data_IF_815492613390
#
_entry.id   IF_815492613390
#
_cell.length_a   1.000
_cell.length_b   1.000
_cell.length_c   1.000
_cell.angle_alpha   90.00
_cell.angle_beta   90.00
_cell.angle_gamma   90.00
#
_symmetry.space_group_name_H-M   'P 1'
#
loop_
_entity.id
_entity.type
_entity.pdbx_description
1 polymer ?
#
# COMPACT_ATOMS: atom_id res chain seq x y z
N UNK A 1 -47.07 -11.54 36.10
CA UNK A 1 -45.87 -10.09 35.35
C UNK A 1 -46.47 -9.92 33.97
N UNK A 2 -47.52 -9.51 33.38
CA UNK A 2 -47.17 -9.68 32.11
C UNK A 2 -46.44 -8.86 31.15
N UNK A 3 -45.75 -9.42 30.44
CA UNK A 3 -44.85 -8.43 29.48
C UNK A 3 -45.15 -7.38 28.93
N UNK A 4 -46.42 -7.36 28.23
CA UNK A 4 -47.20 -6.12 27.60
C UNK A 4 -47.28 -5.08 28.48
N UNK A 5 -47.34 -5.32 29.88
CA UNK A 5 -47.80 -4.43 30.42
C UNK A 5 -46.29 -3.70 30.77
N UNK A 6 -45.50 -4.42 31.03
CA UNK A 6 -44.06 -4.11 31.47
C UNK A 6 -43.53 -3.32 30.21
N UNK A 7 -44.07 -3.14 29.09
CA UNK A 7 -43.50 -2.23 27.85
C UNK A 7 -44.35 -1.23 27.92
N UNK A 8 -45.85 -1.31 28.21
CA UNK A 8 -46.65 -0.32 28.27
C UNK A 8 -45.94 0.44 29.17
N UNK A 9 -45.20 0.33 30.36
CA UNK A 9 -44.87 1.38 31.59
C UNK A 9 -43.54 1.38 30.92
N UNK A 10 -42.44 1.40 30.24
CA UNK A 10 -41.43 1.29 30.13
C UNK A 10 -41.68 2.42 29.25
N UNK A 11 -42.49 2.60 28.06
CA UNK A 11 -42.86 3.25 27.26
C UNK A 11 -43.26 4.68 27.50
N UNK A 12 -43.97 4.48 28.51
CA UNK A 12 -45.07 5.59 29.08
C UNK A 12 -43.63 6.16 30.08
N UNK A 13 -42.83 5.92 30.66
CA UNK A 13 -41.51 6.23 31.58
C UNK A 13 -40.80 7.09 30.28
N UNK A 14 -40.50 6.24 29.06
CA UNK A 14 -39.50 7.19 28.40
C UNK A 14 -40.35 8.46 27.95
N UNK A 15 -41.54 8.77 27.64
CA UNK A 15 -42.06 9.64 26.65
C UNK A 15 -42.33 10.62 28.35
N UNK A 16 -42.05 10.27 29.80
CA UNK A 16 -41.75 11.63 30.61
C UNK A 16 -40.91 11.95 30.78
N UNK A 17 -39.78 11.41 30.71
CA UNK A 17 -37.94 11.77 30.42
C UNK A 17 -37.82 12.05 28.94
N UNK A 18 -38.72 12.97 28.54
CA UNK A 18 -38.25 12.66 26.90
C UNK A 18 -36.66 13.17 26.57
N UNK A 19 -36.31 14.57 27.32
CA UNK A 19 -35.05 15.11 26.95
C UNK A 19 -33.71 14.05 27.38
N UNK A 20 -33.52 12.97 28.45
CA UNK A 20 -33.10 12.35 28.94
C UNK A 20 -32.99 11.52 28.32
N UNK A 21 -34.29 10.79 27.96
CA UNK A 21 -34.41 9.75 26.61
C UNK A 21 -33.60 9.36 25.38
N UNK A 22 -33.69 10.44 25.12
CA UNK A 22 -33.07 11.52 23.65
C UNK A 22 -31.46 11.46 24.21
N UNK A 23 -31.29 12.29 25.08
CA UNK A 23 -29.96 12.18 25.09
C UNK A 23 -29.25 10.92 24.96
N UNK A 24 -29.55 9.41 25.71
CA UNK A 24 -28.86 8.92 26.29
C UNK A 24 -28.61 7.94 24.86
N UNK A 25 -30.00 7.67 23.97
CA UNK A 25 -29.78 7.22 22.80
C UNK A 25 -29.23 7.73 21.80
N UNK A 26 -29.36 9.24 21.39
CA UNK A 26 -27.75 10.27 20.79
C UNK A 26 -26.64 9.62 21.20
N UNK A 27 -25.92 9.63 22.52
CA UNK A 27 -25.10 9.40 22.90
C UNK A 27 -24.87 7.50 22.38
N UNK A 28 -25.44 6.48 22.10
CA UNK A 28 -25.62 5.15 22.07
C UNK A 28 -25.27 4.90 20.34
N UNK A 29 -26.11 6.14 19.47
CA UNK A 29 -26.08 6.14 18.26
C UNK A 29 -24.79 6.52 17.46
N UNK A 30 -24.54 7.79 17.83
CA UNK A 30 -22.73 8.61 17.86
C UNK A 30 -21.64 7.32 18.55
N UNK A 31 -21.94 6.88 19.76
CA UNK A 31 -20.69 5.79 20.07
C UNK A 31 -20.33 4.44 19.17
N UNK A 32 -21.85 3.89 18.58
CA UNK A 32 -21.85 2.56 17.80
C UNK A 32 -21.29 3.20 16.17
N UNK A 33 -22.34 4.07 15.90
CA UNK A 33 -21.76 4.85 14.69
C UNK A 33 -20.29 5.24 14.21
N UNK A 34 -19.84 6.07 15.29
CA UNK A 34 -17.87 5.94 15.23
C UNK A 34 -17.07 4.49 15.18
N UNK A 35 -17.74 3.72 15.90
CA UNK A 35 -16.68 2.30 16.05
C UNK A 35 -16.89 2.09 14.87
N UNK A 36 -18.27 1.40 14.47
CA UNK A 36 -18.34 1.22 12.61
C UNK A 36 -17.50 1.85 11.68
N UNK A 37 -17.75 2.59 11.64
CA UNK A 37 -16.95 3.92 10.78
C UNK A 37 -15.33 3.79 11.18
N UNK A 38 -15.20 3.75 12.17
CA UNK A 38 -13.51 3.47 12.35
C UNK A 38 -13.20 1.33 11.88
N UNK A 39 -13.89 0.91 12.13
CA UNK A 39 -13.63 0.09 11.72
C UNK A 39 -13.96 -0.67 10.32
N UNK A 40 -14.79 0.19 9.28
CA UNK A 40 -14.93 -0.39 7.95
C UNK A 40 -13.91 0.65 7.41
N UNK A 41 -13.46 1.97 7.56
CA UNK A 41 -12.00 2.77 7.09
C UNK A 41 -10.79 1.81 7.16
N UNK A 42 -10.62 1.30 8.76
CA UNK A 42 -9.22 0.41 8.77
C UNK A 42 -9.01 -0.79 8.41
N UNK A 43 -10.19 -1.70 8.25
CA UNK A 43 -10.51 -2.78 7.16
C UNK A 43 -10.29 -2.53 5.45
N UNK A 44 -10.86 -1.40 5.01
CA UNK A 44 -10.62 -0.99 3.98
C UNK A 44 -8.96 -0.38 3.69
N UNK A 45 -8.85 0.30 4.38
CA UNK A 45 -7.19 0.83 4.36
C UNK A 45 -6.24 -0.31 4.59
N UNK A 46 -6.27 -1.16 5.18
CA UNK A 46 -5.59 -2.43 5.39
C UNK A 46 -5.68 -3.46 4.00
N UNK A 47 -7.26 -3.77 3.49
CA UNK A 47 -6.78 -4.06 2.57
C UNK A 47 -6.14 -3.77 1.18
N UNK A 48 -6.57 -2.62 1.06
CA UNK A 48 -5.69 -1.46 0.21
C UNK A 48 -3.99 -1.86 0.00
N UNK A 49 -3.98 -1.71 1.44
CA UNK A 49 -2.54 -2.08 1.43
C UNK A 49 -1.88 -3.01 1.49
N UNK A 50 -2.41 -4.26 1.45
CA UNK A 50 -2.21 -5.59 1.14
C UNK A 50 -2.39 -5.25 -0.32
N UNK A 51 -3.29 -5.38 -1.08
CA UNK A 51 -3.25 -5.31 -2.64
C UNK A 51 -2.54 -4.56 -3.11
N UNK A 52 -1.86 -3.32 -2.44
CA UNK A 52 -0.70 -2.89 -3.27
C UNK A 52 0.80 -3.53 -3.04
N UNK A 53 0.88 -3.78 -2.00
CA UNK A 53 2.15 -5.11 -1.46
C UNK A 53 1.65 -6.38 -2.47
N UNK A 54 0.76 -6.47 -2.39
CA UNK A 54 0.07 -7.95 -2.97
C UNK A 54 0.67 -7.66 -4.84
N UNK A 55 0.37 -6.59 -5.07
CA UNK A 55 0.65 -5.80 -6.62
C UNK A 55 2.52 -6.22 -6.63
N UNK A 56 2.81 -5.76 -6.04
CA UNK A 56 4.78 -6.28 -5.99
C UNK A 56 5.28 -7.74 -6.37
N UNK A 57 4.16 -8.49 -5.61
CA UNK A 57 4.26 -9.55 -5.42
C UNK A 57 4.91 -9.83 -4.24
N UNK A 58 4.74 -11.30 -3.16
CA UNK A 58 4.97 -11.29 -2.04
C UNK A 58 6.83 -11.93 -1.85
N UNK A 59 7.37 -12.01 -3.35
CA UNK A 59 8.69 -12.64 -3.64
C UNK A 59 9.23 -12.04 -4.55
N UNK A 60 9.44 -10.64 -4.59
CA UNK A 60 10.29 -10.04 -5.39
C UNK A 60 11.75 -9.21 -4.70
N UNK A 61 12.74 -9.57 -5.01
CA UNK A 61 14.03 -9.31 -4.56
C UNK A 61 14.35 -8.21 -5.87
N UNK A 62 14.70 -6.99 -5.04
CA UNK A 62 15.52 -6.24 -6.13
C UNK A 62 16.64 -6.14 -6.20
N UNK A 63 17.75 -5.80 -7.00
CA UNK A 63 18.96 -5.73 -7.17
C UNK A 63 19.34 -4.40 -8.12
N UNK A 64 20.06 -3.56 -7.21
CA UNK A 64 20.46 -2.49 -7.92
C UNK A 64 22.07 -2.03 -7.15
N UNK A 65 22.83 -1.45 -8.35
CA UNK A 65 24.07 -1.34 -8.50
C UNK A 65 24.38 -0.15 -7.20
N UNK A 66 25.77 -0.63 -6.53
CA UNK A 66 25.92 0.86 -5.74
C UNK A 66 26.10 1.98 -5.96
N UNK A 67 26.78 2.53 -5.40
CA UNK A 67 27.64 3.96 -5.67
C UNK A 67 28.87 3.37 -6.25
N UNK A 68 29.10 4.45 -7.22
CA UNK A 68 31.05 4.41 -7.58
C UNK A 68 31.64 5.59 -6.43
N UNK A 69 32.81 5.39 -6.31
CA UNK A 69 33.42 6.76 -5.34
C UNK A 69 34.84 6.73 -6.28
N UNK A 70 35.01 7.87 -6.90
CA UNK A 70 35.87 7.78 -8.09
C UNK A 70 36.43 9.09 -7.73
N UNK A 71 37.76 9.59 -7.07
CA UNK A 71 38.93 10.64 -6.33
C UNK A 71 38.12 11.49 -5.16
N UNK A 72 37.08 11.16 -4.52
CA UNK A 72 36.78 11.44 -3.30
C UNK A 72 35.82 12.32 -3.74
N UNK A 73 34.94 11.30 -4.80
CA UNK A 73 33.20 12.04 -5.37
C UNK A 73 32.79 10.78 -5.30
N UNK A 74 31.43 11.13 -4.45
CA UNK A 74 30.53 10.01 -4.65
C UNK A 74 29.36 9.89 -5.28
N UNK A 75 29.33 8.94 -6.33
CA UNK A 75 28.49 8.90 -7.54
C UNK A 75 26.28 8.29 -7.14
N UNK A 76 25.94 9.25 -7.75
CA UNK A 76 24.53 8.24 -6.80
C UNK A 76 24.27 6.74 -7.17
N UNK A 77 23.61 6.34 -5.91
CA UNK A 77 23.54 4.83 -6.31
C UNK A 77 22.71 4.39 -7.59
N UNK A 78 22.87 3.69 -7.83
CA UNK A 78 22.87 3.07 -9.05
C UNK A 78 23.74 3.35 -10.31
N UNK A 79 24.59 4.41 -10.24
CA UNK A 79 24.95 4.42 -11.07
C UNK A 79 27.17 3.72 -11.12
N UNK A 80 26.71 2.68 -9.89
CA UNK A 80 27.70 1.39 -11.05
C UNK A 80 27.50 0.77 -11.78
N UNK A 81 28.29 0.60 -12.43
CA UNK A 81 28.63 -0.74 -13.42
C UNK A 81 28.68 -1.77 -13.59
N UNK A 82 28.81 -2.44 -11.74
CA UNK A 82 28.63 -3.64 -11.61
C UNK A 82 28.34 -5.07 -11.90
N UNK A 83 26.46 -4.50 -12.37
CA UNK A 83 25.87 -5.47 -12.60
C UNK A 83 25.86 -5.61 -14.05
N UNK A 84 26.06 -6.91 -14.42
CA UNK A 84 26.17 -7.27 -16.52
C UNK A 84 24.82 -7.93 -17.07
N UNK A 85 24.56 -7.97 -17.87
CA UNK A 85 23.74 -8.56 -18.46
C UNK A 85 24.12 -10.38 -17.92
N UNK A 86 25.44 -10.86 -18.29
CA UNK A 86 25.70 -12.04 -17.77
C UNK A 86 25.46 -12.63 -16.64
N UNK A 87 25.35 -11.55 -15.40
CA UNK A 87 24.69 -11.87 -14.06
C UNK A 87 23.34 -12.15 -14.33
N UNK A 88 22.19 -11.62 -15.09
CA UNK A 88 20.87 -11.55 -15.24
C UNK A 88 20.83 -13.23 -15.84
N UNK A 89 21.50 -13.78 -16.65
CA UNK A 89 21.28 -15.01 -17.54
C UNK A 89 22.24 -16.16 -16.61
N UNK A 90 23.12 -16.06 -15.63
CA UNK A 90 23.58 -16.90 -14.44
C UNK A 90 22.53 -17.03 -13.55
N UNK A 91 21.77 -15.79 -12.69
CA UNK A 91 20.78 -16.33 -12.00
C UNK A 91 19.61 -16.78 -12.57
N UNK A 92 19.10 -16.74 -14.25
CA UNK A 92 18.37 -17.81 -14.59
C UNK A 92 18.26 -18.97 -14.92
N UNK A 93 19.46 -19.48 -14.52
CA UNK A 93 20.20 -21.20 -14.66
C UNK A 93 19.86 -22.05 -13.36
N UNK A 94 18.31 -22.84 -13.22
CA UNK A 94 18.12 -23.21 -12.59
C UNK A 94 18.93 -24.33 -11.54
N UNK A 95 20.77 -24.38 -12.58
CA UNK A 95 21.45 -24.74 -11.71
C UNK A 95 22.52 -24.24 -10.90
N UNK A 96 22.54 -23.03 -10.94
CA UNK A 96 23.03 -22.33 -10.86
C UNK A 96 21.97 -21.55 -9.19
N UNK A 97 20.64 -20.66 -9.53
CA UNK A 97 20.02 -20.74 -8.64
C UNK A 97 18.73 -21.25 -8.62
N UNK A 98 18.66 -22.02 -8.17
CA UNK A 98 17.05 -23.12 -8.18
C UNK A 98 16.12 -22.34 -7.27
N UNK A 99 16.48 -21.79 -6.28
CA UNK A 99 15.54 -21.03 -5.66
C UNK A 99 14.74 -19.50 -6.44
N UNK A 100 15.28 -19.39 -7.58
CA UNK A 100 14.76 -18.37 -8.76
C UNK A 100 13.64 -18.87 -9.25
N UNK A 101 12.56 -18.05 -9.32
CA UNK A 101 11.44 -18.85 -10.43
C UNK A 101 11.78 -17.83 -11.18
N UNK A 102 11.79 -16.74 -11.60
CA UNK A 102 12.30 -16.02 -13.16
C UNK A 102 13.27 -14.41 -12.66
N UNK A 103 13.80 -14.09 -13.60
CA UNK A 103 14.71 -12.80 -13.30
C UNK A 103 14.07 -11.90 -14.71
N UNK A 104 14.38 -10.64 -14.20
CA UNK A 104 13.74 -9.50 -15.55
C UNK A 104 14.76 -8.37 -15.14
N UNK A 105 15.88 -8.78 -16.07
CA UNK A 105 16.92 -7.51 -16.46
C UNK A 105 16.00 -6.38 -16.06
N UNK A 106 16.38 -5.01 -15.92
CA UNK A 106 16.17 -3.64 -16.52
C UNK A 106 17.05 -2.59 -16.50
N UNK A 107 17.02 -2.04 -17.74
CA UNK A 107 18.32 -0.91 -17.90
C UNK A 107 17.61 0.20 -17.99
N UNK A 108 18.00 0.88 -17.54
CA UNK A 108 17.63 2.56 -17.49
C UNK A 108 18.46 3.61 -17.85
N UNK A 109 18.20 4.24 -19.31
CA UNK A 109 19.38 4.93 -20.01
C UNK A 109 18.72 6.59 -20.20
N UNK A 110 19.25 7.26 -20.11
CA UNK A 110 18.89 8.81 -20.50
C UNK A 110 19.03 8.82 -21.87
N UNK A 111 18.53 8.81 -22.46
CA UNK A 111 18.33 9.37 -24.50
C UNK A 111 18.06 10.88 -24.71
N UNK A 112 18.59 12.06 -25.37
CA UNK A 112 18.43 13.12 -26.07
C UNK A 112 17.16 12.41 -27.47
N UNK A 113 15.76 12.57 -27.36
CA UNK A 113 15.15 12.92 -28.43
C UNK A 113 14.71 13.64 -28.94
N UNK A 114 15.53 14.28 -30.47
CA UNK A 114 15.19 15.03 -31.41
C UNK A 114 14.12 14.88 -32.28
N UNK A 115 12.74 15.39 -32.58
CA UNK A 115 11.93 15.64 -33.24
C UNK A 115 11.31 16.97 -33.85
N UNK A 116 11.52 17.34 -35.06
CA UNK A 116 11.22 18.47 -36.03
C UNK A 116 11.91 19.80 -35.71
N UNK A 117 12.56 19.92 -34.62
CA UNK A 117 13.50 21.12 -34.10
C UNK A 117 13.33 20.65 -32.72
N UNK A 118 12.79 20.21 -32.10
CA UNK A 118 12.53 19.86 -30.95
C UNK A 118 13.37 18.75 -30.51
N UNK A 119 14.13 19.47 -28.64
CA UNK A 119 14.92 19.13 -28.16
C UNK A 119 14.35 18.58 -27.00
N UNK A 120 14.26 16.95 -26.27
CA UNK A 120 13.84 16.81 -25.15
C UNK A 120 14.67 15.23 -24.50
N UNK A 121 15.51 16.08 -22.98
CA UNK A 121 15.99 14.79 -22.34
C UNK A 121 14.96 14.33 -21.73
N UNK A 122 14.83 12.53 -21.85
CA UNK A 122 13.89 11.90 -21.55
C UNK A 122 14.81 10.40 -21.22
N UNK A 123 13.38 9.85 -20.15
CA UNK A 123 14.45 8.57 -19.72
C UNK A 123 13.78 7.26 -20.44
N UNK A 124 14.54 6.15 -21.12
CA UNK A 124 14.30 5.14 -21.51
C UNK A 124 14.71 3.94 -21.11
N UNK A 125 13.53 3.06 -20.68
CA UNK A 125 13.42 2.02 -19.79
C UNK A 125 13.43 0.95 -20.76
#
# INVERSE_FOLDING_TARGET
>A
MNVVESIRIALRALTANKLRAALTMLGIIIGVGAVIALMSIGQGVQASVTQQIQAIGPNIIFITPGAIQQGGVQSAQGQAATLTSEDAEALSDPQAAPSIAAVAPSFTSRGQIVYLGNNVNSQVN
#
